data_IF_786893840292
#
_entry.id   IF_786893840292
#
_cell.length_a   1.000
_cell.length_b   1.000
_cell.length_c   1.000
_cell.angle_alpha   90.00
_cell.angle_beta   90.00
_cell.angle_gamma   90.00
#
_symmetry.space_group_name_H-M   'P 1'
#
loop_
_entity.id
_entity.type
_entity.pdbx_description
1 polymer ?
#
# COMPACT_ATOMS: atom_id res chain seq x y z
N UNK A 1 -5.63 -9.69 -13.90
CA UNK A 1 -4.53 -9.08 -12.62
C UNK A 1 -4.25 -7.46 -12.79
N UNK A 2 -4.67 -7.15 -12.09
CA UNK A 2 -4.28 -5.39 -11.97
C UNK A 2 -3.07 -5.20 -11.65
N UNK A 3 -3.07 -4.11 -12.61
CA UNK A 3 -1.52 -3.64 -12.15
C UNK A 3 -1.58 -2.49 -11.15
N UNK A 4 -0.42 -2.03 -10.30
CA UNK A 4 -0.02 -1.28 -9.47
C UNK A 4 1.38 -0.26 -9.85
N UNK A 5 1.58 0.67 -9.64
CA UNK A 5 2.32 1.50 -9.93
C UNK A 5 3.11 1.68 -8.95
N UNK A 6 4.66 1.66 -8.71
CA UNK A 6 5.59 2.21 -7.65
C UNK A 6 6.35 3.72 -8.12
N UNK A 7 6.22 4.33 -7.44
CA UNK A 7 7.36 5.91 -7.54
C UNK A 7 8.08 6.48 -6.47
N UNK A 8 8.61 7.13 -6.72
CA UNK A 8 10.12 7.65 -6.04
C UNK A 8 9.55 8.82 -5.59
N UNK A 9 8.79 9.70 -5.89
CA UNK A 9 8.33 11.20 -5.82
C UNK A 9 6.32 11.15 -5.61
N UNK A 10 6.55 12.65 -4.68
CA UNK A 10 5.22 12.85 -4.21
C UNK A 10 3.95 12.34 -5.64
N UNK A 11 2.81 11.85 -4.69
CA UNK A 11 1.52 11.33 -5.77
C UNK A 11 0.41 12.12 -6.29
N UNK A 12 0.63 13.74 -5.57
CA UNK A 12 0.44 14.78 -6.40
C UNK A 12 0.59 15.30 -7.95
N UNK A 13 1.36 15.01 -8.41
CA UNK A 13 2.05 14.89 -9.71
C UNK A 13 1.76 16.02 -10.51
N UNK A 14 2.02 17.00 -9.47
CA UNK A 14 2.42 18.73 -9.45
C UNK A 14 3.53 18.99 -11.04
N UNK A 15 2.88 19.51 -12.15
CA UNK A 15 3.51 19.87 -13.54
C UNK A 15 2.67 18.87 -14.12
N UNK A 16 2.31 17.82 -14.10
CA UNK A 16 1.80 16.26 -15.00
C UNK A 16 0.61 17.51 -15.68
N UNK A 17 0.59 17.05 -16.83
CA UNK A 17 -0.59 17.08 -17.61
C UNK A 17 -2.21 16.47 -17.49
N UNK A 18 -2.96 17.36 -17.79
CA UNK A 18 -4.48 16.69 -17.22
C UNK A 18 -4.64 15.52 -17.49
N UNK A 19 -4.48 15.68 -19.12
CA UNK A 19 -4.34 14.29 -19.86
C UNK A 19 -3.47 12.54 -19.32
N UNK A 20 -2.78 13.36 -19.12
CA UNK A 20 -1.56 12.55 -18.79
C UNK A 20 -1.92 11.93 -16.86
N UNK A 21 -2.30 12.72 -16.28
CA UNK A 21 -3.24 12.14 -15.02
C UNK A 21 -4.50 11.64 -15.04
N UNK A 22 -4.98 11.67 -15.83
CA UNK A 22 -6.76 11.32 -16.02
C UNK A 22 -6.03 9.37 -17.14
N UNK A 23 -5.10 9.62 -17.28
CA UNK A 23 -4.29 8.34 -18.05
C UNK A 23 -3.79 7.18 -17.08
N UNK A 24 -2.96 8.27 -16.10
CA UNK A 24 -2.18 7.63 -14.99
C UNK A 24 -3.45 6.89 -14.11
N UNK A 25 -4.97 7.91 -13.68
CA UNK A 25 -5.55 7.12 -12.54
C UNK A 25 -6.42 6.29 -13.15
N UNK A 26 -6.55 6.13 -15.00
CA UNK A 26 -7.23 5.26 -15.25
C UNK A 26 -6.51 3.73 -14.89
N UNK A 27 -5.21 3.41 -15.88
CA UNK A 27 -4.47 3.00 -15.60
C UNK A 27 -3.76 1.79 -14.65
N UNK A 28 -3.74 2.69 -13.73
CA UNK A 28 -3.06 2.38 -12.39
C UNK A 28 -4.29 2.59 -11.11
N UNK A 29 -4.94 1.83 -10.69
CA UNK A 29 -6.23 1.53 -9.93
C UNK A 29 -5.27 1.93 -8.70
N UNK A 30 -4.05 1.10 -7.95
CA UNK A 30 -2.94 1.69 -6.90
C UNK A 30 -1.49 2.46 -8.20
N UNK A 31 -1.38 3.38 -6.94
CA UNK A 31 -0.22 4.17 -7.09
C UNK A 31 0.13 4.06 -5.63
N UNK A 32 1.57 4.40 -5.75
CA UNK A 32 2.13 4.23 -4.07
C UNK A 32 3.64 4.65 -4.51
N UNK A 33 4.10 5.72 -3.37
CA UNK A 33 4.93 6.04 -2.91
C UNK A 33 5.92 4.91 -2.48
N UNK A 34 7.03 4.39 -2.68
CA UNK A 34 8.28 3.45 -2.20
C UNK A 34 8.86 4.01 -1.38
N UNK A 35 9.00 3.45 -0.40
CA UNK A 35 9.18 3.92 1.37
C UNK A 35 11.67 4.24 0.55
N UNK A 36 11.20 5.87 1.08
CA UNK A 36 12.78 5.94 0.98
C UNK A 36 13.86 5.36 1.45
N UNK A 37 15.17 4.92 0.73
CA UNK A 37 16.08 3.95 1.40
C UNK A 37 15.80 2.78 1.55
N UNK A 38 15.07 2.13 1.01
CA UNK A 38 14.64 0.71 1.03
C UNK A 38 15.55 -0.18 -0.65
N UNK A 39 16.16 -1.03 -0.19
CA UNK A 39 17.47 -1.68 -0.68
C UNK A 39 16.13 -2.17 -1.74
N UNK A 40 16.74 -2.48 -2.93
CA UNK A 40 16.33 -3.42 -4.20
C UNK A 40 15.22 -4.66 -3.49
N UNK A 41 16.30 -5.70 -2.97
CA UNK A 41 16.18 -6.67 -2.74
C UNK A 41 16.08 -7.06 -1.10
N UNK A 42 15.45 -6.08 -0.38
CA UNK A 42 14.81 -6.03 0.56
C UNK A 42 13.87 -7.48 1.00
N UNK A 43 14.20 -8.27 1.63
CA UNK A 43 13.76 -9.80 2.42
C UNK A 43 12.77 -9.33 3.62
N UNK A 44 13.32 -8.06 3.95
CA UNK A 44 13.62 -8.40 5.60
C UNK A 44 11.92 -7.02 6.03
N UNK A 45 11.31 -7.85 6.55
CA UNK A 45 9.99 -7.52 7.41
C UNK A 45 10.50 -6.05 8.38
N UNK A 46 11.36 -6.47 8.83
CA UNK A 46 11.52 -5.42 10.30
C UNK A 46 12.36 -4.49 9.09
N UNK A 47 13.44 -4.63 7.99
CA UNK A 47 13.88 -3.32 7.31
C UNK A 47 13.30 -2.54 6.60
N UNK A 48 12.08 -3.24 5.64
CA UNK A 48 11.04 -3.00 5.34
C UNK A 48 9.98 -1.77 6.32
N UNK A 49 9.88 -2.68 7.29
CA UNK A 49 9.27 -1.41 8.46
C UNK A 49 10.10 -0.25 9.04
N UNK A 50 11.40 -0.19 9.34
CA UNK A 50 12.13 0.39 9.54
C UNK A 50 12.06 2.18 8.28
N UNK A 51 11.95 1.11 7.62
CA UNK A 51 11.64 2.59 6.33
C UNK A 51 10.80 3.22 6.33
N UNK A 52 9.50 2.43 6.37
CA UNK A 52 8.06 2.75 6.41
C UNK A 52 7.88 3.83 7.36
N UNK A 53 8.42 3.41 8.13
CA UNK A 53 8.72 4.34 9.91
C UNK A 53 9.07 5.60 9.66
N UNK A 54 10.23 5.54 9.19
CA UNK A 54 10.92 6.85 8.73
C UNK A 54 11.05 7.65 8.15
N UNK A 55 9.89 7.60 6.89
CA UNK A 55 9.14 8.63 6.31
C UNK A 55 8.48 9.41 7.03
N UNK A 56 8.14 10.75 6.69
CA UNK A 56 6.63 11.40 7.33
C UNK A 56 5.55 10.95 6.87
N UNK A 57 4.48 11.50 7.54
CA UNK A 57 3.08 11.38 7.11
C UNK A 57 2.84 11.95 5.88
N UNK A 58 3.51 13.25 5.76
CA UNK A 58 2.99 13.71 4.07
C UNK A 58 3.77 12.86 3.11
N UNK A 59 4.55 11.78 3.36
CA UNK A 59 5.38 11.38 2.64
C UNK A 59 4.98 9.64 2.10
N UNK A 60 4.05 9.10 3.50
CA UNK A 60 2.98 8.01 3.15
C UNK A 60 2.03 8.05 2.19
N UNK A 61 1.87 8.42 1.24
CA UNK A 61 0.79 8.66 0.05
C UNK A 61 0.65 7.56 -0.46
N UNK A 62 -0.81 6.96 -1.24
CA UNK A 62 -1.05 6.36 -1.86
C UNK A 62 -2.16 6.77 -2.85
N UNK A 63 -2.42 6.77 -3.91
CA UNK A 63 -3.52 6.83 -4.85
C UNK A 63 -4.52 5.81 -5.18
N UNK A 64 -5.41 5.58 -4.60
CA UNK A 64 -6.51 4.13 -4.71
C UNK A 64 -7.65 4.41 -4.96
N UNK A 65 -7.89 3.86 -6.19
CA UNK A 65 -9.22 4.59 -6.70
C UNK A 65 -9.51 6.03 -7.36
N UNK A 66 -7.82 6.49 -8.45
CA UNK A 66 -8.10 7.80 -8.43
C UNK A 66 -8.13 8.86 -6.56
N UNK A 67 -8.40 8.38 -5.76
CA UNK A 67 -7.83 9.49 -4.45
C UNK A 67 -6.69 9.17 -4.09
N UNK A 68 -6.31 10.30 -3.98
CA UNK A 68 -4.95 10.71 -3.13
C UNK A 68 -5.25 10.52 -1.59
N UNK A 69 -4.58 9.72 -0.35
CA UNK A 69 -4.69 9.77 1.03
C UNK A 69 -3.56 9.45 1.82
N UNK A 70 -2.96 10.52 2.29
CA UNK A 70 -2.21 9.59 3.48
C UNK A 70 -2.33 8.41 4.97
N UNK A 71 -1.60 7.46 4.77
CA UNK A 71 -1.37 6.33 5.55
C UNK A 71 -0.67 6.91 6.82
N UNK A 72 -1.06 5.52 8.13
CA UNK A 72 -0.41 5.46 9.05
C UNK A 72 0.91 4.60 9.07
N UNK A 73 1.59 4.66 9.77
CA UNK A 73 2.40 3.52 9.69
C UNK A 73 2.61 2.43 9.08
N UNK A 74 1.76 1.67 10.04
CA UNK A 74 1.05 0.56 10.04
C UNK A 74 0.63 0.08 8.46
N UNK A 75 -0.44 0.95 8.22
CA UNK A 75 -1.31 0.84 6.99
C UNK A 75 -0.28 0.69 6.18
N UNK A 76 0.61 1.90 5.56
CA UNK A 76 1.81 1.82 4.79
C UNK A 76 2.33 0.72 4.49
N UNK A 77 3.30 0.57 5.44
CA UNK A 77 3.60 -0.78 6.00
C UNK A 77 3.16 -1.83 5.01
N UNK A 78 1.59 -2.26 5.44
CA UNK A 78 1.24 -3.33 5.15
C UNK A 78 0.76 -3.05 3.63
N UNK A 79 0.61 -2.06 3.04
CA UNK A 79 0.23 -1.98 1.37
C UNK A 79 1.77 -2.40 0.84
N UNK A 80 3.02 -1.50 1.31
CA UNK A 80 4.03 -1.50 1.40
C UNK A 80 4.40 -3.18 0.58
N UNK A 81 4.66 -4.09 2.08
CA UNK A 81 4.85 -5.69 2.08
C UNK A 81 3.75 -6.32 1.07
N UNK A 82 2.33 -5.77 0.91
CA UNK A 82 1.43 -6.73 -0.02
C UNK A 82 2.04 -6.59 -1.40
N UNK A 83 2.08 -5.42 -1.88
CA UNK A 83 2.22 -4.50 -3.39
C UNK A 83 3.62 -5.22 -3.74
N UNK A 84 5.05 -5.15 -2.76
CA UNK A 84 6.48 -5.39 -2.97
C UNK A 84 6.31 -7.26 -3.39
N UNK A 85 5.94 -7.50 -1.96
CA UNK A 85 6.42 -9.01 -1.86
C UNK A 85 5.48 -9.79 -2.59
N UNK A 86 3.88 -8.75 -2.71
CA UNK A 86 2.85 -9.63 -3.24
C UNK A 86 2.31 -10.96 -1.89
N UNK A 87 2.56 -10.68 -0.81
CA UNK A 87 1.89 -11.66 0.21
C UNK A 87 2.63 -10.80 1.80
N UNK A 88 1.92 -11.23 2.61
CA UNK A 88 2.14 -11.13 4.14
C UNK A 88 1.94 -12.16 4.46
N UNK A 89 3.05 -12.75 5.26
CA UNK A 89 3.08 -13.59 6.02
C UNK A 89 2.80 -13.53 7.65
N UNK A 90 1.70 -14.39 8.19
CA UNK A 90 1.35 -13.72 9.53
C UNK A 90 2.29 -13.76 11.02
N UNK A 91 3.37 -14.80 10.57
CA UNK A 91 4.18 -15.03 11.55
C UNK A 91 5.58 -13.45 11.55
N UNK A 92 5.66 -13.56 10.48
CA UNK A 92 6.82 -12.11 9.88
C UNK A 92 5.69 -10.90 10.44
N UNK A 93 4.40 -10.73 9.98
CA UNK A 93 3.94 -9.49 10.20
C UNK A 93 4.10 -9.39 12.13
N UNK A 94 3.72 -10.46 12.81
CA UNK A 94 3.63 -10.28 14.25
C UNK A 94 4.56 -10.45 14.43
N UNK A 95 6.01 -10.30 14.17
CA UNK A 95 7.09 -9.89 14.53
C UNK A 95 7.55 -8.24 15.23
N UNK A 96 6.57 -7.37 14.47
CA UNK A 96 6.49 -6.26 13.93
C UNK A 96 5.72 -5.23 15.22
N UNK A 97 6.22 -4.74 16.29
CA UNK A 97 5.71 -4.00 17.28
C UNK A 97 4.89 -2.21 16.56
N UNK A 98 4.12 -2.30 16.49
CA UNK A 98 3.10 -1.43 15.45
C UNK A 98 3.98 0.18 16.41
N UNK A 99 4.16 -0.09 17.96
CA UNK A 99 4.38 1.16 18.94
C UNK A 99 6.02 1.68 18.17
N UNK A 100 6.67 2.87 18.98
CA UNK A 100 7.62 3.46 18.73
C UNK A 100 8.68 2.66 18.75
N UNK A 101 9.49 2.36 17.53
CA UNK A 101 10.84 1.78 17.03
C UNK A 101 11.30 0.29 17.80
N UNK A 102 10.35 -0.32 17.90
CA UNK A 102 9.95 -1.71 18.21
C UNK A 102 9.94 -2.80 17.27
N UNK A 103 11.17 -4.00 17.17
CA UNK A 103 10.56 -5.32 16.31
C UNK A 103 10.53 -6.17 17.82
N UNK A 104 9.55 -6.83 17.88
CA UNK A 104 9.36 -7.52 18.81
C UNK A 104 10.73 -8.95 18.46
N UNK A 105 11.21 -9.83 19.57
CA UNK A 105 11.45 -11.35 19.76
C UNK A 105 10.56 -12.12 19.30
N UNK A 106 10.86 -13.35 19.01
CA UNK A 106 10.52 -14.29 18.95
C UNK A 106 9.70 -14.37 20.22
N UNK A 107 8.34 -16.04 19.98
CA UNK A 107 7.34 -15.89 21.05
C UNK A 107 6.80 -14.93 21.82
N UNK A 108 7.08 -13.39 21.49
CA UNK A 108 5.82 -12.26 22.61
C UNK A 108 4.34 -12.36 22.10
N UNK A 109 3.25 -13.19 22.71
CA UNK A 109 2.29 -12.94 22.14
C UNK A 109 1.34 -11.63 21.35
N UNK A 110 1.34 -12.22 19.99
CA UNK A 110 0.54 -10.45 19.34
C UNK A 110 -1.00 -11.40 19.50
N UNK A 111 -1.73 -9.88 19.78
CA UNK A 111 -2.71 -9.65 20.32
C UNK A 111 -3.57 -9.74 18.97
N UNK A 112 -3.53 -9.64 17.54
CA UNK A 112 -3.91 -9.28 16.67
C UNK A 112 -3.41 -10.38 15.55
N UNK A 113 -4.35 -10.90 15.37
CA UNK A 113 -4.19 -11.83 14.19
C UNK A 113 -4.01 -10.79 12.78
N UNK A 114 -3.21 -11.27 11.82
CA UNK A 114 -3.26 -10.60 10.07
C UNK A 114 -4.63 -10.03 9.47
N UNK A 115 -5.41 -11.17 9.41
CA UNK A 115 -6.90 -11.07 9.07
C UNK A 115 -7.80 -9.75 10.04
N UNK A 116 -7.60 -9.81 11.05
CA UNK A 116 -8.31 -8.49 11.36
C UNK A 116 -7.40 -7.57 11.36
N UNK A 117 -6.22 -7.16 10.86
CA UNK A 117 -5.60 -5.85 10.09
C UNK A 117 -5.68 -5.78 9.12
N UNK A 118 -6.16 -6.83 8.13
CA UNK A 118 -6.50 -6.56 7.03
C UNK A 118 -8.37 -6.07 6.83
N UNK A 119 -9.02 -6.36 7.44
CA UNK A 119 -10.09 -5.87 7.56
C UNK A 119 -10.32 -4.86 7.91
N UNK A 120 -9.50 -4.13 9.02
CA UNK A 120 -9.17 -2.62 10.18
C UNK A 120 -8.77 -2.18 8.63
N UNK A 121 -7.66 -2.00 7.88
CA UNK A 121 -7.11 -2.03 6.73
C UNK A 121 -8.28 -1.45 5.38
N UNK A 122 -9.27 -2.50 5.31
CA UNK A 122 -10.70 -2.21 4.48
C UNK A 122 -11.49 -0.93 4.86
N UNK A 123 -11.53 -1.22 5.89
CA UNK A 123 -12.57 -0.37 6.50
C UNK A 123 -12.06 1.38 6.30
N UNK A 124 -10.48 1.37 6.77
CA UNK A 124 -10.00 2.28 6.95
C UNK A 124 -9.78 3.28 5.68
N UNK A 125 -9.36 2.21 4.58
CA UNK A 125 -9.25 3.03 3.59
C UNK A 125 -10.30 3.18 2.77
N UNK A 126 -11.30 2.36 3.34
CA UNK A 126 -13.52 2.77 2.62
C UNK A 126 -13.55 4.38 3.38
N UNK A 127 -13.55 4.63 4.34
CA UNK A 127 -13.54 5.63 5.07
C UNK A 127 -12.72 7.28 4.18
N UNK A 128 -11.43 6.49 4.23
CA UNK A 128 -10.80 7.86 3.40
C UNK A 128 -11.11 8.02 2.15
N UNK A 129 -11.30 6.71 1.37
CA UNK A 129 -11.97 7.69 -0.22
C UNK A 129 -13.63 7.96 0.17
N UNK A 130 -14.34 7.14 0.65
CA UNK A 130 -15.99 8.09 1.06
C UNK A 130 -15.75 9.40 1.47
N UNK A 131 -14.74 9.75 2.25
CA UNK A 131 -14.66 11.08 2.69
C UNK A 131 -13.82 12.23 1.66
N UNK A 132 -13.53 11.68 0.48
CA UNK A 132 -12.46 12.55 -0.71
C UNK A 132 -13.62 12.35 -1.68
N UNK A 133 -14.75 11.43 -1.71
CA UNK A 133 -15.63 11.16 -2.89
C UNK A 133 -16.79 12.44 -2.82
N UNK A 134 -16.69 13.60 -3.37
CA UNK A 134 -17.97 14.03 -3.12
C UNK A 134 -19.47 14.02 -3.96
N UNK A 135 -19.12 12.67 -4.61
CA UNK A 135 -20.29 11.70 -5.10
C UNK A 135 -21.07 11.23 -3.77
N UNK A 136 -22.05 10.26 -4.14
CA UNK A 136 -23.23 9.22 -3.05
C UNK A 136 -21.89 8.27 -3.67
N UNK A 137 -21.71 7.53 -2.62
CA UNK A 137 -20.32 6.64 -2.33
C UNK A 137 -21.58 5.32 -2.36
N UNK A 138 -21.64 4.69 -3.42
CA UNK A 138 -21.89 3.60 -3.86
C UNK A 138 -21.14 2.53 -2.97
N UNK A 139 -22.24 1.97 -1.86
CA UNK A 139 -21.71 1.32 -0.85
C UNK A 139 -21.72 -0.34 -1.35
N UNK A 140 -22.24 -0.84 -2.64
CA UNK A 140 -22.12 -2.23 -3.01
C UNK A 140 -21.10 -2.48 -3.72
N UNK A 141 -21.26 -1.32 -4.57
CA UNK A 141 -20.10 -1.73 -5.59
C UNK A 141 -18.50 -1.84 -4.57
N UNK A 142 -18.31 -0.52 -4.27
CA UNK A 142 -17.16 -0.62 -3.19
C UNK A 142 -17.10 -1.99 -2.39
N UNK A 143 -17.94 -2.98 -1.74
CA UNK A 143 -17.78 -4.24 -1.17
C UNK A 143 -16.99 -5.03 -1.67
N UNK A 144 -17.65 -5.25 -2.91
CA UNK A 144 -16.80 -5.96 -4.35
C UNK A 144 -15.14 -5.34 -4.03
N UNK A 145 -15.14 -4.17 -4.68
CA UNK A 145 -13.66 -3.73 -5.37
C UNK A 145 -12.15 -3.64 -4.11
N UNK A 146 -12.55 -3.55 -2.87
CA UNK A 146 -11.19 -3.92 -2.17
C UNK A 146 -11.17 -5.44 -1.54
N UNK A 147 -12.21 -6.10 -1.03
CA UNK A 147 -11.41 -7.62 -0.42
C UNK A 147 -11.49 -8.09 -1.56
N UNK A 148 -11.95 -8.46 -3.01
CA UNK A 148 -12.15 -9.12 -4.01
C UNK A 148 -10.41 -8.68 -4.83
N UNK A 149 -9.78 -7.28 -4.45
CA UNK A 149 -9.29 -7.35 -5.76
C UNK A 149 -7.69 -6.72 -5.05
N UNK A 150 -7.51 -6.29 -3.06
CA UNK A 150 -6.42 -5.80 -2.70
C UNK A 150 -5.70 -7.28 -2.58
N UNK A 151 -5.98 -7.64 -1.06
CA UNK A 151 -5.58 -8.90 -0.77
C UNK A 151 -6.60 -10.04 -0.18
N UNK A 152 -6.13 -11.27 -0.13
CA UNK A 152 -7.29 -12.44 0.32
C UNK A 152 -6.11 -12.68 1.32
N UNK A 153 -6.97 -13.31 2.55
CA UNK A 153 -6.50 -13.81 3.40
C UNK A 153 -6.77 -15.58 3.57
N UNK A 154 -5.50 -16.08 3.27
CA UNK A 154 -5.61 -17.64 3.41
C UNK A 154 -5.06 -18.24 4.65
N UNK A 155 -6.47 -18.54 5.26
CA UNK A 155 -6.50 -18.88 7.36
C UNK A 155 -5.67 -20.56 6.97
N UNK A 156 -5.58 -21.19 6.35
CA UNK A 156 -4.79 -22.49 6.44
C UNK A 156 -3.40 -22.15 6.29
N UNK A 157 -2.65 -21.24 5.53
CA UNK A 157 -1.77 -20.82 5.22
C UNK A 157 -1.33 -20.02 5.93
N UNK A 158 -2.09 -19.34 6.31
CA UNK A 158 -1.97 -17.91 7.45
C UNK A 158 -0.89 -16.56 6.66
N UNK A 159 -1.15 -16.86 5.39
CA UNK A 159 -0.71 -15.90 4.06
C UNK A 159 -1.88 -15.23 4.06
N UNK A 160 -1.74 -13.39 3.49
CA UNK A 160 -2.18 -12.82 3.03
C UNK A 160 -1.65 -12.42 1.68
N UNK A 161 -2.16 -12.91 0.50
CA UNK A 161 -2.10 -12.61 -0.86
C UNK A 161 -2.31 -11.41 -1.58
N UNK A 162 -1.80 -10.39 -2.02
CA UNK A 162 -2.01 -9.08 -3.03
C UNK A 162 -2.59 -9.98 -4.54
N UNK A 163 -3.38 -9.48 -5.01
CA UNK A 163 -4.04 -9.65 -6.27
C UNK A 163 -3.47 -8.27 -7.18
N UNK A 164 -2.71 -7.55 -7.08
CA UNK A 164 -1.91 -6.91 -8.09
C UNK A 164 -0.52 -7.16 -8.29
N UNK A 165 -0.29 -6.82 -9.82
CA UNK A 165 0.72 -6.97 -9.94
C UNK A 165 1.64 -5.71 -10.90
N UNK A 166 3.23 -5.34 -9.99
CA UNK A 166 3.77 -3.98 -10.11
C UNK A 166 3.77 -3.92 -11.82
N UNK A 167 3.60 -2.54 -12.44
CA UNK A 167 3.89 -2.20 -13.39
C UNK A 167 5.26 -1.64 -13.84
N UNK A 168 5.70 -1.55 -15.11
CA UNK A 168 6.50 -0.58 -15.26
C UNK A 168 5.87 0.56 -15.59
N UNK A 169 7.28 1.98 -14.99
CA UNK A 169 7.24 3.34 -15.33
C UNK A 169 6.43 3.74 -16.39
N UNK A 170 5.10 4.14 -16.97
CA UNK A 170 5.32 4.87 -17.89
C UNK A 170 6.23 5.90 -18.30
N UNK A 171 6.68 5.97 -19.65
CA UNK A 171 7.78 6.39 -20.44
C UNK A 171 7.49 8.06 -20.18
N UNK A 172 6.09 8.84 -19.92
CA UNK A 172 5.49 9.91 -19.41
C UNK A 172 5.81 10.66 -18.47
N UNK A 173 6.18 9.73 -17.21
CA UNK A 173 6.43 9.33 -16.24
C UNK A 173 8.05 9.30 -15.86
N UNK A 174 8.58 8.41 -16.76
CA UNK A 174 10.10 8.62 -16.59
C UNK A 174 10.64 10.17 -16.25
N UNK A 175 10.36 10.84 -16.85
CA UNK A 175 10.88 12.64 -16.84
C UNK A 175 10.54 13.11 -15.55
N UNK A 176 9.92 12.39 -14.67
CA UNK A 176 8.80 12.88 -13.83
C UNK A 176 9.15 12.30 -12.33
N UNK A 177 9.39 11.20 -12.45
CA UNK A 177 9.78 10.31 -11.70
C UNK A 177 10.84 8.98 -11.94
N UNK A 178 11.94 9.46 -11.42
CA UNK A 178 13.18 8.46 -11.79
C UNK A 178 12.70 7.15 -11.16
N UNK A 179 12.60 6.12 -12.26
CA UNK A 179 12.84 4.70 -11.54
C UNK A 179 14.56 4.76 -11.24
N UNK A 180 14.30 4.22 -9.44
CA UNK A 180 15.05 3.40 -9.64
C UNK A 180 15.57 2.33 -10.50
N UNK A 181 16.62 2.44 -11.40
CA UNK A 181 16.88 1.27 -12.10
C UNK A 181 17.10 -0.37 -11.14
#
# INVERSE_FOLDING_TARGET
MKNFLWVTRNLEFTGLKKADKENLYFNYPIIIRRPKSLPKDCESYCTLYKCCKNMPLKDRQIVYNKVLFKLSIKQYFMFCALLLWGEIDEKEFNKIDFRTGRCRKPNQKAARNLEKSINILKREIKKKIKAASKAVFDEESYKDDFINNLAMFDSWTRIAICKYRPAHLPSYLEKVCKQES
#
